data_IF_540359871711
#
_entry.id   IF_540359871711
#
_cell.length_a   1.000
_cell.length_b   1.000
_cell.length_c   1.000
_cell.angle_alpha   90.00
_cell.angle_beta   90.00
_cell.angle_gamma   90.00
#
_symmetry.space_group_name_H-M   'P 1'
#
loop_
_entity.id
_entity.type
_entity.pdbx_description
1 polymer ?
#
# COMPACT_ATOMS: atom_id res chain seq x y z
N UNK A 1 16.69 9.50 -38.16
CA UNK A 1 17.16 10.91 -37.58
C UNK A 1 16.90 10.37 -35.91
N UNK A 2 17.54 10.19 -35.04
CA UNK A 2 17.57 9.82 -33.99
C UNK A 2 17.64 11.40 -33.42
N UNK A 3 16.45 11.83 -32.70
CA UNK A 3 16.34 13.15 -31.66
C UNK A 3 17.58 12.31 -30.89
N UNK A 4 19.15 12.94 -30.41
CA UNK A 4 19.73 12.55 -29.69
C UNK A 4 19.23 12.87 -28.18
N UNK A 5 18.66 11.67 -27.08
CA UNK A 5 18.26 11.94 -26.04
C UNK A 5 19.14 13.40 -25.27
N UNK A 6 18.47 14.35 -25.43
CA UNK A 6 18.46 15.44 -24.97
C UNK A 6 19.09 15.49 -23.33
N UNK A 7 20.39 15.31 -22.57
CA UNK A 7 19.86 15.52 -20.82
C UNK A 7 18.78 16.33 -20.16
N UNK A 8 18.16 16.09 -19.64
CA UNK A 8 17.40 16.85 -18.98
C UNK A 8 17.36 17.13 -17.50
N UNK A 9 16.82 18.29 -16.76
CA UNK A 9 16.68 18.94 -15.47
C UNK A 9 15.64 17.79 -14.95
N UNK A 10 15.37 17.23 -14.14
CA UNK A 10 14.38 16.65 -13.80
C UNK A 10 14.09 16.58 -12.05
N UNK A 11 13.26 17.47 -11.38
CA UNK A 11 12.61 17.31 -10.43
C UNK A 11 11.85 15.75 -10.04
N UNK A 12 11.92 14.98 -9.06
CA UNK A 12 11.24 14.11 -8.78
C UNK A 12 10.69 14.80 -7.20
N UNK A 13 9.03 14.65 -6.95
CA UNK A 13 8.92 15.10 -5.38
C UNK A 13 8.12 13.85 -4.91
N UNK A 14 8.76 13.93 -3.63
CA UNK A 14 8.50 12.02 -2.66
C UNK A 14 9.46 11.33 -3.53
N UNK A 15 9.84 10.73 -1.91
CA UNK A 15 10.85 9.69 -1.63
C UNK A 15 10.10 8.21 -1.74
N UNK A 16 8.71 7.95 -1.46
CA UNK A 16 8.35 6.66 -1.65
C UNK A 16 8.69 5.71 -2.84
N UNK A 17 8.10 4.43 -2.73
CA UNK A 17 8.54 3.42 -4.23
C UNK A 17 8.50 4.13 -4.99
N UNK A 18 7.68 4.97 -5.50
CA UNK A 18 7.82 5.63 -6.77
C UNK A 18 8.35 6.35 -7.07
N UNK A 19 8.68 7.43 -6.59
CA UNK A 19 9.63 8.65 -6.72
C UNK A 19 11.14 7.79 -6.87
N UNK A 20 11.73 7.01 -6.16
CA UNK A 20 12.70 6.80 -6.22
C UNK A 20 12.81 5.11 -7.11
N UNK A 21 12.07 4.65 -7.63
CA UNK A 21 12.31 3.92 -9.06
C UNK A 21 12.24 4.87 -9.89
N UNK A 22 11.62 5.92 -9.99
CA UNK A 22 11.78 6.88 -10.97
C UNK A 22 13.18 7.38 -10.86
N UNK A 23 13.60 7.70 -10.12
CA UNK A 23 14.82 8.67 -9.61
C UNK A 23 15.65 7.61 -10.18
N UNK A 24 15.84 6.06 -10.13
CA UNK A 24 16.69 5.42 -10.32
C UNK A 24 16.87 4.84 -11.23
N UNK A 25 15.73 4.69 -12.23
CA UNK A 25 15.16 4.71 -13.60
C UNK A 25 15.76 5.94 -14.70
N UNK A 26 16.06 7.09 -14.06
CA UNK A 26 16.00 8.56 -14.83
C UNK A 26 18.07 9.00 -14.54
N UNK A 27 18.08 8.42 -13.54
CA UNK A 27 19.76 9.35 -13.02
C UNK A 27 21.14 8.54 -14.32
N UNK A 28 20.80 7.20 -14.69
CA UNK A 28 21.77 7.09 -15.67
C UNK A 28 21.46 8.68 -17.01
N UNK A 29 20.31 8.52 -17.25
CA UNK A 29 20.34 9.61 -18.38
C UNK A 29 20.39 11.37 -18.48
N UNK A 30 19.74 11.37 -17.21
CA UNK A 30 19.08 12.68 -16.84
C UNK A 30 19.86 13.35 -15.85
N UNK A 31 19.69 14.74 -15.63
CA UNK A 31 20.21 15.34 -14.24
C UNK A 31 18.60 15.52 -13.10
N UNK A 32 18.53 14.60 -12.27
CA UNK A 32 17.70 14.62 -11.16
C UNK A 32 17.80 15.31 -10.00
N UNK A 33 16.91 16.05 -9.63
CA UNK A 33 16.62 16.18 -8.04
C UNK A 33 15.60 15.71 -7.28
N UNK A 34 15.92 15.08 -6.20
CA UNK A 34 14.31 14.52 -5.78
C UNK A 34 14.63 15.36 -4.11
N UNK A 35 12.95 15.83 -4.19
CA UNK A 35 12.90 16.55 -3.15
C UNK A 35 11.40 15.82 -1.98
N UNK A 36 12.18 15.56 -0.71
CA UNK A 36 11.61 15.09 0.29
C UNK A 36 10.91 16.09 1.26
N UNK A 37 9.93 15.86 2.06
CA UNK A 37 9.35 17.00 3.14
C UNK A 37 10.11 16.54 4.51
N UNK A 38 10.19 15.26 5.00
CA UNK A 38 10.81 14.37 5.77
C UNK A 38 12.12 14.52 6.30
N UNK A 39 12.57 14.35 7.26
CA UNK A 39 13.90 14.13 7.45
C UNK A 39 14.67 12.70 7.11
N UNK A 40 13.33 11.90 7.07
CA UNK A 40 13.93 10.75 5.95
C UNK A 40 13.52 10.20 5.02
N UNK A 41 13.95 9.31 4.39
CA UNK A 41 13.09 8.93 2.96
C UNK A 41 12.74 7.41 2.81
N UNK A 42 12.01 7.48 1.84
CA UNK A 42 11.60 5.74 1.87
C UNK A 42 10.01 5.76 1.77
N UNK A 43 9.20 6.78 2.17
CA UNK A 43 7.61 6.88 2.66
C UNK A 43 7.21 5.89 3.59
N UNK A 44 6.12 5.14 2.99
CA UNK A 44 5.95 3.98 3.48
C UNK A 44 7.00 3.07 3.77
N UNK A 45 7.97 3.10 3.45
CA UNK A 45 9.04 1.96 3.41
C UNK A 45 10.28 2.26 4.51
N UNK A 46 8.79 2.11 5.75
CA UNK A 46 9.76 2.67 7.20
C UNK A 46 10.37 1.48 7.57
N UNK A 47 11.07 1.76 7.90
CA UNK A 47 11.12 0.41 9.23
C UNK A 47 12.02 1.07 10.52
N UNK A 48 11.97 0.85 11.72
CA UNK A 48 11.83 0.87 12.86
C UNK A 48 12.53 -0.15 13.97
N UNK A 49 13.47 -0.05 14.17
CA UNK A 49 14.32 -0.56 15.36
C UNK A 49 14.02 -0.99 16.93
N UNK A 50 12.81 -2.12 17.33
CA UNK A 50 12.87 -2.05 18.48
C UNK A 50 13.70 -3.38 19.31
N UNK A 51 13.85 -2.63 20.42
CA UNK A 51 14.66 -3.78 21.52
C UNK A 51 13.81 -4.91 21.68
N UNK A 52 14.33 -6.10 21.78
CA UNK A 52 13.57 -7.03 22.62
C UNK A 52 14.51 -7.78 23.30
N UNK A 53 14.72 -8.16 24.32
CA UNK A 53 15.45 -9.27 25.21
C UNK A 53 16.96 -8.85 24.70
N UNK A 54 17.46 -7.58 25.04
CA UNK A 54 18.94 -7.09 24.21
C UNK A 54 19.11 -7.88 22.53
N UNK A 55 17.89 -7.62 21.67
CA UNK A 55 18.54 -7.82 20.58
C UNK A 55 16.99 -6.86 19.45
N UNK A 56 18.21 -6.16 18.52
CA UNK A 56 17.62 -4.72 18.01
C UNK A 56 17.33 -5.85 16.64
N UNK A 57 15.52 -5.84 16.37
CA UNK A 57 14.80 -6.09 15.58
C UNK A 57 14.26 -5.12 14.75
N UNK A 58 14.71 -5.31 13.46
CA UNK A 58 13.76 -4.52 12.25
C UNK A 58 12.36 -4.73 12.37
N UNK A 59 11.63 -3.54 12.72
CA UNK A 59 9.89 -3.71 12.25
C UNK A 59 9.22 -2.55 11.30
N UNK A 60 8.81 -3.22 10.23
CA UNK A 60 8.70 -2.18 9.36
C UNK A 60 6.91 -1.96 9.43
N UNK A 61 7.01 -0.61 9.58
CA UNK A 61 5.47 -0.08 10.13
C UNK A 61 4.64 0.32 9.26
N UNK A 62 4.98 0.23 7.62
CA UNK A 62 4.30 0.32 6.70
C UNK A 62 4.24 -0.30 5.74
N UNK A 63 5.02 -0.53 4.34
CA UNK A 63 5.04 -1.37 3.56
C UNK A 63 5.95 -2.97 4.73
N UNK A 64 4.75 -4.39 4.89
CA UNK A 64 5.48 -5.09 5.46
C UNK A 64 5.59 -6.34 4.55
N UNK A 65 4.89 -6.73 3.59
CA UNK A 65 4.76 -8.22 2.27
C UNK A 65 4.36 -7.78 1.27
N UNK A 66 4.88 -8.76 0.35
CA UNK A 66 4.45 -8.37 -1.29
C UNK A 66 4.39 -10.10 -1.04
N UNK A 67 3.85 -10.51 -2.86
CA UNK A 67 4.16 -11.47 -3.50
C UNK A 67 4.32 -11.24 -4.88
N UNK A 68 4.83 -12.47 -5.49
CA UNK A 68 5.18 -12.55 -6.96
C UNK A 68 4.04 -11.94 -7.90
N UNK A 69 2.70 -12.58 -7.51
CA UNK A 69 2.33 -12.33 -8.62
C UNK A 69 1.19 -11.41 -8.49
N UNK A 70 1.22 -9.99 -7.74
CA UNK A 70 0.51 -9.22 -7.66
C UNK A 70 1.52 -8.05 -7.67
N UNK A 71 2.82 -8.12 -7.87
CA UNK A 71 4.16 -7.25 -7.64
C UNK A 71 5.07 -7.85 -8.42
N UNK A 72 5.00 -7.71 -9.90
CA UNK A 72 6.06 -8.81 -10.44
C UNK A 72 7.17 -7.39 -10.78
N UNK A 73 6.77 -6.06 -11.17
CA UNK A 73 7.89 -5.08 -11.30
C UNK A 73 8.85 -4.89 -10.18
N UNK A 74 7.70 -5.09 -8.76
CA UNK A 74 8.73 -4.61 -7.69
C UNK A 74 9.28 -6.13 -7.32
N UNK A 75 9.36 -7.49 -7.90
CA UNK A 75 9.98 -8.41 -7.99
C UNK A 75 11.47 -7.92 -8.95
N UNK A 76 11.25 -7.79 -10.02
CA UNK A 76 12.24 -7.43 -11.26
C UNK A 76 12.98 -6.53 -10.31
N UNK A 77 12.22 -5.35 -9.67
CA UNK A 77 13.38 -4.36 -8.94
C UNK A 77 14.66 -4.93 -7.92
N UNK A 78 13.79 -6.01 -7.01
CA UNK A 78 14.41 -7.35 -6.18
C UNK A 78 15.46 -7.58 -6.81
N UNK A 79 15.30 -8.49 -7.87
CA UNK A 79 16.53 -9.22 -8.12
C UNK A 79 17.37 -8.36 -8.79
N UNK A 80 16.81 -7.32 -9.78
CA UNK A 80 17.98 -6.25 -10.18
C UNK A 80 18.93 -5.32 -9.28
N UNK A 81 18.52 -5.23 -7.97
CA UNK A 81 19.01 -4.85 -6.77
C UNK A 81 19.96 -5.34 -5.63
N UNK A 82 19.19 -7.28 -5.80
CA UNK A 82 19.91 -7.96 -5.34
C UNK A 82 19.38 -8.05 -3.94
N UNK A 83 18.00 -7.37 -3.39
CA UNK A 83 17.36 -7.14 -2.53
C UNK A 83 17.15 -8.53 -1.46
N UNK A 84 17.74 -9.19 -0.50
CA UNK A 84 17.57 -10.03 0.23
C UNK A 84 15.89 -9.79 0.95
N UNK A 85 15.41 -11.27 0.79
CA UNK A 85 13.80 -11.33 0.82
C UNK A 85 13.61 -12.91 1.24
N UNK A 86 13.08 -13.18 2.47
CA UNK A 86 12.66 -14.42 3.07
C UNK A 86 11.22 -14.82 2.62
N UNK A 87 10.47 -16.27 2.94
CA UNK A 87 9.01 -15.81 3.27
C UNK A 87 8.61 -15.81 4.38
N UNK A 88 7.20 -15.23 4.55
CA UNK A 88 6.75 -14.77 5.07
C UNK A 88 5.19 -15.56 5.11
N UNK A 89 3.98 -14.88 6.10
CA UNK A 89 2.56 -15.60 6.39
C UNK A 89 1.92 -14.20 6.66
N UNK A 90 1.34 -13.66 5.50
CA UNK A 90 -0.22 -12.85 5.88
C UNK A 90 -1.23 -13.29 6.45
N UNK A 91 -1.46 -13.55 7.94
CA UNK A 91 -2.22 -13.82 8.35
C UNK A 91 -3.29 -13.15 9.00
N UNK A 92 -4.15 -12.90 9.67
CA UNK A 92 -5.54 -12.31 9.88
C UNK A 92 -6.13 -12.80 11.14
N UNK A 93 -6.03 -12.65 12.21
CA UNK A 93 -6.86 -12.71 13.73
C UNK A 93 -7.35 -11.51 14.08
N UNK A 94 -8.83 -12.01 15.09
CA UNK A 94 -9.63 -11.01 15.61
C UNK A 94 -9.81 -11.52 17.27
N UNK A 95 -9.80 -10.73 17.88
CA UNK A 95 -9.70 -10.26 19.28
C UNK A 95 -11.06 -9.58 19.84
N UNK A 96 -12.14 -9.53 20.33
CA UNK A 96 -13.25 -9.16 20.16
C UNK A 96 -13.99 -9.07 21.57
N UNK A 97 -14.22 -8.21 22.45
CA UNK A 97 -14.59 -8.28 23.98
C UNK A 97 -13.69 -8.99 24.71
N UNK A 98 -12.93 -8.22 24.68
CA UNK A 98 -11.42 -8.54 26.15
C UNK A 98 -10.95 -10.35 25.84
N UNK A 99 -10.68 -10.63 24.35
CA UNK A 99 -10.61 -12.66 24.45
C UNK A 99 -11.79 -12.98 24.72
N UNK A 100 -13.01 -12.56 24.74
CA UNK A 100 -14.46 -13.72 24.53
C UNK A 100 -14.49 -14.25 23.42
N UNK A 101 -13.94 -14.07 22.41
CA UNK A 101 -14.11 -14.09 20.90
C UNK A 101 -13.18 -14.15 20.30
N UNK A 102 -12.48 -14.71 19.87
CA UNK A 102 -11.06 -15.01 19.40
C UNK A 102 -11.64 -16.27 18.04
N UNK A 103 -10.29 -15.75 17.10
CA UNK A 103 -9.71 -16.83 15.86
C UNK A 103 -9.30 -16.24 14.96
N UNK A 104 -8.25 -17.08 13.99
CA UNK A 104 -7.62 -16.52 12.91
C UNK A 104 -8.10 -17.33 11.99
N UNK A 105 -8.11 -16.60 10.70
CA UNK A 105 -8.54 -16.59 9.27
C UNK A 105 -7.39 -17.19 8.42
N UNK A 106 -6.17 -17.98 9.21
CA UNK A 106 -5.47 -18.61 8.39
C UNK A 106 -5.89 -20.37 7.42
N UNK A 107 -6.67 -20.87 8.82
CA UNK A 107 -7.10 -22.19 8.17
C UNK A 107 -8.25 -22.50 9.16
N UNK A 108 -8.58 -23.67 9.18
CA UNK A 108 -9.94 -24.05 10.46
C UNK A 108 -9.23 -24.86 11.18
N UNK A 109 -7.84 -24.73 11.84
CA UNK A 109 -7.47 -24.83 13.00
C UNK A 109 -7.40 -23.03 13.55
N UNK A 110 -7.63 -22.38 13.02
CA UNK A 110 -7.15 -20.78 13.53
C UNK A 110 -8.43 -20.51 13.88
N UNK A 111 -9.73 -20.78 13.11
CA UNK A 111 -11.29 -20.65 12.89
C UNK A 111 -11.53 -20.83 14.30
N UNK A 112 -11.13 -22.29 14.77
CA UNK A 112 -11.55 -23.05 15.57
C UNK A 112 -10.25 -22.65 17.30
N UNK A 113 -9.40 -21.17 16.92
CA UNK A 113 -8.83 -21.30 18.24
C UNK A 113 -9.27 -21.27 19.71
N UNK A 114 -10.63 -21.10 20.01
CA UNK A 114 -11.49 -21.24 20.73
C UNK A 114 -12.65 -22.02 20.27
N UNK A 115 -12.38 -23.50 20.95
CA UNK A 115 -13.10 -24.53 20.10
C UNK A 115 -14.81 -24.33 20.25
N UNK A 116 -15.00 -23.67 21.48
CA UNK A 116 -16.83 -23.43 22.12
C UNK A 116 -16.93 -22.35 20.82
N UNK A 117 -16.17 -21.68 20.03
CA UNK A 117 -17.21 -21.10 19.17
C UNK A 117 -18.31 -21.32 18.29
N UNK A 118 -17.70 -22.97 18.11
CA UNK A 118 -19.30 -23.54 17.41
C UNK A 118 -20.15 -23.71 18.04
N UNK A 119 -20.34 -23.54 19.07
CA UNK A 119 -21.69 -23.54 19.51
C UNK A 119 -22.23 -22.30 19.98
N UNK A 120 -21.66 -21.54 19.36
CA UNK A 120 -21.78 -19.74 18.81
C UNK A 120 -23.00 -19.51 17.58
N UNK A 121 -24.31 -19.42 17.77
CA UNK A 121 -25.19 -19.09 16.49
C UNK A 121 -24.46 -17.88 15.71
N UNK A 122 -23.63 -17.51 16.38
CA UNK A 122 -23.25 -15.82 15.84
C UNK A 122 -21.64 -15.96 15.00
N UNK A 123 -21.10 -17.19 15.52
CA UNK A 123 -19.63 -17.10 15.18
C UNK A 123 -20.02 -17.76 13.69
N UNK A 124 -21.29 -19.17 13.60
CA UNK A 124 -21.72 -20.19 12.89
C UNK A 124 -22.33 -19.33 11.57
N UNK A 125 -23.13 -18.29 12.44
CA UNK A 125 -23.39 -17.37 11.06
C UNK A 125 -22.29 -16.37 10.32
N UNK A 126 -21.55 -15.94 10.76
CA UNK A 126 -20.06 -15.33 10.34
C UNK A 126 -19.57 -16.08 9.35
N UNK A 127 -19.12 -17.80 10.00
CA UNK A 127 -18.41 -18.82 8.95
C UNK A 127 -19.38 -18.93 7.47
N UNK A 128 -20.79 -19.02 7.76
CA UNK A 128 -21.65 -19.03 6.57
C UNK A 128 -21.87 -18.51 5.48
N UNK A 129 -21.59 -17.42 5.67
CA UNK A 129 -21.52 -15.79 5.40
C UNK A 129 -19.71 -15.57 4.66
N UNK A 130 -18.97 -15.63 5.76
CA UNK A 130 -17.70 -16.29 4.52
C UNK A 130 -17.41 -16.98 3.55
N UNK A 131 -17.73 -18.24 3.54
CA UNK A 131 -18.45 -18.80 2.74
C UNK A 131 -19.03 -18.37 0.97
N UNK A 132 -19.94 -18.02 1.63
CA UNK A 132 -21.35 -17.29 0.54
C UNK A 132 -20.45 -16.32 -0.30
N UNK A 133 -19.54 -15.54 0.76
CA UNK A 133 -18.74 -13.96 0.37
C UNK A 133 -17.80 -14.37 -0.64
N UNK A 134 -17.02 -15.58 -0.02
CA UNK A 134 -15.71 -16.36 -0.87
C UNK A 134 -16.08 -16.58 -2.64
N UNK A 135 -17.21 -17.16 -2.28
CA UNK A 135 -17.76 -17.74 -3.58
C UNK A 135 -18.53 -16.46 -4.38
N UNK A 136 -19.08 -15.79 -4.02
CA UNK A 136 -19.90 -14.61 -4.72
C UNK A 136 -19.09 -13.57 -5.53
N UNK A 137 -18.28 -13.51 -4.29
CA UNK A 137 -16.83 -11.81 -4.53
C UNK A 137 -16.28 -12.18 -6.16
N UNK A 138 -15.93 -13.28 -6.24
CA UNK A 138 -14.94 -13.70 -7.81
C UNK A 138 -16.38 -13.48 -9.10
N UNK A 139 -17.04 -13.87 -9.07
CA UNK A 139 -17.92 -13.69 -9.99
C UNK A 139 -18.71 -11.97 -10.17
N UNK A 140 -18.55 -11.08 -9.47
CA UNK A 140 -19.29 -9.76 -9.10
C UNK A 140 -17.79 -8.12 -9.59
N UNK A 141 -16.63 -8.99 -9.76
CA UNK A 141 -15.39 -7.70 -9.96
C UNK A 141 -15.78 -7.63 -11.43
N UNK A 142 -16.60 -7.95 -12.36
CA UNK A 142 -16.61 -7.46 -13.59
C UNK A 142 -17.60 -6.44 -13.43
N UNK A 143 -18.77 -6.36 -12.24
CA UNK A 143 -20.18 -5.44 -12.48
C UNK A 143 -20.05 -4.55 -12.50
N UNK A 144 -20.18 -3.27 -13.38
CA UNK A 144 -19.90 -1.88 -13.17
C UNK A 144 -20.63 -1.41 -12.19
N UNK A 145 -21.85 -1.55 -12.21
CA UNK A 145 -23.04 -1.01 -11.40
C UNK A 145 -22.27 -1.43 -9.98
N UNK A 146 -21.59 -1.75 -9.34
CA UNK A 146 -20.91 -1.58 -7.43
C UNK A 146 -20.05 -0.77 -7.93
N UNK A 147 -19.62 -0.16 -8.93
CA UNK A 147 -18.76 1.03 -8.67
C UNK A 147 -18.59 1.59 -7.90
N UNK A 148 -19.77 2.56 -7.86
CA UNK A 148 -20.10 4.23 -7.45
C UNK A 148 -21.05 3.22 -5.71
N UNK A 149 -21.37 1.60 -5.75
CA UNK A 149 -21.95 1.32 -4.13
C UNK A 149 -21.34 1.23 -3.02
N UNK A 150 -21.54 1.80 -1.95
CA UNK A 150 -21.23 1.53 -0.70
C UNK A 150 -20.73 -0.21 -0.66
N UNK A 151 -19.80 -0.35 0.45
CA UNK A 151 -19.72 -1.21 0.79
C UNK A 151 -20.76 -2.26 1.99
N UNK A 152 -21.30 -1.14 2.52
CA UNK A 152 -22.32 -1.39 3.56
C UNK A 152 -23.59 -1.66 2.97
N UNK A 153 -23.49 -0.87 2.05
CA UNK A 153 -25.38 -1.00 1.11
C UNK A 153 -25.28 -2.80 0.56
N UNK A 154 -24.05 -2.79 -0.05
CA UNK A 154 -23.95 -3.75 -0.98
C UNK A 154 -24.45 -5.40 0.11
N UNK A 155 -23.61 -5.35 1.33
CA UNK A 155 -23.15 -6.43 1.93
C UNK A 155 -25.12 -6.07 3.09
N UNK A 156 -25.67 -5.15 2.71
CA UNK A 156 -27.07 -5.02 3.00
C UNK A 156 -28.07 -5.73 2.37
N UNK A 157 -27.86 -5.10 1.02
CA UNK A 157 -29.00 -5.72 -0.22
C UNK A 157 -28.85 -7.37 0.00
N UNK A 158 -27.24 -7.90 0.40
CA UNK A 158 -27.29 -9.34 0.07
C UNK A 158 -27.75 -9.94 1.43
N UNK A 159 -28.19 -9.22 2.27
CA UNK A 159 -28.47 -9.68 3.98
C UNK A 159 -27.11 -10.67 4.66
N UNK A 160 -26.09 -10.32 4.37
CA UNK A 160 -24.87 -10.48 5.54
C UNK A 160 -24.88 -10.20 6.48
N UNK A 161 -25.08 -10.79 7.38
CA UNK A 161 -24.51 -10.76 8.97
C UNK A 161 -24.34 -9.66 9.55
N UNK A 162 -24.59 -9.32 10.47
CA UNK A 162 -23.37 -8.10 11.39
C UNK A 162 -22.52 -9.05 12.06
N UNK A 163 -22.42 -10.18 12.18
CA UNK A 163 -21.29 -11.56 12.55
C UNK A 163 -20.36 -11.36 11.56
N UNK A 164 -20.47 -11.43 10.14
CA UNK A 164 -19.88 -11.24 8.74
C UNK A 164 -19.45 -9.88 8.65
N UNK A 165 -20.29 -8.95 9.04
CA UNK A 165 -19.78 -7.77 8.87
C UNK A 165 -18.73 -7.09 9.45
N UNK A 166 -18.99 -7.44 11.05
CA UNK A 166 -18.67 -6.44 11.75
C UNK A 166 -17.70 -7.12 12.78
N UNK A 167 -17.10 -8.86 12.91
CA UNK A 167 -16.42 -9.65 13.34
C UNK A 167 -15.07 -9.97 12.36
N UNK A 168 -15.47 -9.91 11.22
CA UNK A 168 -14.58 -10.59 10.24
C UNK A 168 -14.22 -8.94 8.90
N UNK A 169 -15.38 -8.99 8.66
CA UNK A 169 -14.96 -8.40 6.80
C UNK A 169 -14.48 -6.94 7.06
N UNK A 170 -15.17 -6.56 8.47
CA UNK A 170 -14.93 -4.64 8.89
C UNK A 170 -13.11 -4.67 9.05
N UNK A 171 -12.96 -5.46 10.51
CA UNK A 171 -11.69 -5.79 10.60
C UNK A 171 -10.94 -6.28 10.12
N UNK A 172 -10.82 -6.48 9.40
CA UNK A 172 -9.48 -7.23 8.35
C UNK A 172 -9.35 -5.50 7.05
N UNK A 173 -10.79 -4.97 6.72
CA UNK A 173 -10.50 -4.39 5.60
C UNK A 173 -10.15 -2.89 6.29
N UNK A 174 -10.26 -3.02 7.63
CA UNK A 174 -10.00 -1.79 8.63
C UNK A 174 -8.46 -1.92 8.76
N UNK A 175 -8.00 -3.19 8.99
CA UNK A 175 -6.13 -3.40 9.47
C UNK A 175 -5.64 -3.67 7.94
N UNK A 176 -6.10 -3.80 7.00
CA UNK A 176 -5.42 -3.91 5.27
C UNK A 176 -5.36 -1.97 5.11
N UNK A 177 -6.31 -1.28 5.21
CA UNK A 177 -5.95 -0.04 4.86
C UNK A 177 -5.83 1.11 5.82
N UNK A 178 -5.86 0.45 7.20
CA UNK A 178 -5.67 1.42 7.94
C UNK A 178 -6.92 2.82 8.26
N UNK A 179 -8.04 2.18 8.28
CA UNK A 179 -8.95 3.21 7.83
C UNK A 179 -9.97 2.58 9.39
N UNK A 180 -11.07 3.53 9.85
CA UNK A 180 -12.30 3.45 10.47
C UNK A 180 -12.88 2.21 10.38
N UNK A 181 -13.75 1.47 10.88
CA UNK A 181 -15.22 0.61 10.25
C UNK A 181 -16.03 1.43 9.40
N UNK A 182 -16.49 2.71 9.37
CA UNK A 182 -17.37 3.74 9.09
C UNK A 182 -16.49 3.79 7.76
N UNK A 183 -15.42 4.45 7.52
CA UNK A 183 -15.10 4.68 6.30
C UNK A 183 -14.99 3.09 5.34
N UNK A 184 -14.65 1.93 6.22
CA UNK A 184 -14.80 1.09 4.78
C UNK A 184 -16.29 0.58 4.61
N UNK A 185 -17.11 1.04 5.53
CA UNK A 185 -18.87 1.12 4.93
C UNK A 185 -18.71 1.95 3.92
N UNK A 186 -18.00 2.82 3.77
CA UNK A 186 -18.75 4.03 2.51
C UNK A 186 -17.22 3.00 1.40
N UNK A 187 -16.52 2.10 1.35
CA UNK A 187 -15.92 2.34 0.85
C UNK A 187 -16.05 1.72 -0.72
N UNK A 188 -16.05 2.16 -1.73
CA UNK A 188 -16.76 1.69 -2.86
C UNK A 188 -16.62 0.07 -3.26
N UNK A 189 -17.45 -0.47 -3.70
CA UNK A 189 -17.55 -2.19 -3.25
C UNK A 189 -16.52 -3.01 -4.67
N UNK A 190 -16.86 -2.04 -5.59
CA UNK A 190 -15.92 -2.75 -6.75
C UNK A 190 -14.73 -2.72 -6.82
N UNK A 191 -13.99 -1.77 -5.79
CA UNK A 191 -12.65 -1.56 -5.57
C UNK A 191 -12.22 -2.49 -5.00
N UNK A 192 -13.29 -3.14 -3.54
CA UNK A 192 -12.65 -3.55 -2.47
C UNK A 192 -12.58 -5.25 -3.09
N UNK A 193 -14.04 -5.38 -3.77
CA UNK A 193 -13.92 -7.07 -3.95
C UNK A 193 -12.33 -7.18 -5.25
N UNK A 194 -12.26 -6.47 -6.36
CA UNK A 194 -11.62 -6.98 -6.83
C UNK A 194 -9.82 -6.73 -6.45
N UNK A 195 -9.55 -6.05 -5.34
CA UNK A 195 -8.92 -6.06 -4.18
C UNK A 195 -8.44 -6.98 -3.52
N UNK A 196 -9.66 -7.93 -3.22
CA UNK A 196 -9.60 -9.29 -2.52
C UNK A 196 -9.28 -10.03 -3.21
N UNK A 197 -9.85 -10.35 -4.08
CA UNK A 197 -10.01 -11.14 -5.41
C UNK A 197 -8.40 -11.10 -5.71
N UNK A 198 -7.98 -10.27 -6.35
CA UNK A 198 -6.48 -10.03 -6.77
C UNK A 198 -5.22 -10.52 -5.50
N UNK A 199 -5.82 -10.18 -4.72
CA UNK A 199 -4.81 -10.82 -3.44
C UNK A 199 -4.72 -12.00 -2.86
N UNK A 200 -5.96 -12.74 -3.04
CA UNK A 200 -6.52 -14.10 -3.10
C UNK A 200 -7.12 -14.37 -1.95
N UNK A 201 -7.54 -12.69 -1.17
CA UNK A 201 -8.01 -13.31 -0.10
C UNK A 201 -9.65 -13.69 0.42
N UNK A 202 -10.41 -14.14 -0.99
CA UNK A 202 -11.48 -14.60 -1.01
C UNK A 202 -11.10 -16.36 -1.68
N UNK A 203 -9.72 -16.31 -1.57
CA UNK A 203 -9.35 -17.77 -1.63
C UNK A 203 -9.37 -18.73 -0.71
N UNK A 204 -9.97 -20.16 -0.61
CA UNK A 204 -9.72 -20.76 0.49
C UNK A 204 -8.17 -22.17 0.88
N UNK A 205 -7.69 -22.16 -0.82
CA UNK A 205 -7.12 -22.96 -0.87
C UNK A 205 -6.24 -21.85 -2.31
N UNK A 206 -4.74 -22.00 -2.35
CA UNK A 206 -4.14 -22.11 -3.36
C UNK A 206 -3.28 -20.40 -3.25
N UNK A 207 -3.50 -20.00 -2.03
CA UNK A 207 -3.11 -18.72 -2.12
C UNK A 207 -2.24 -18.08 -2.39
N UNK A 208 -1.50 -17.13 -2.81
CA UNK A 208 -0.30 -16.40 -2.75
C UNK A 208 0.84 -16.99 -1.68
N UNK A 209 2.27 -17.16 -2.15
CA UNK A 209 3.29 -17.19 -1.13
C UNK A 209 3.44 -15.63 -1.12
N UNK A 210 4.01 -14.90 0.34
CA UNK A 210 3.69 -13.83 0.69
C UNK A 210 5.31 -14.11 1.34
N UNK A 211 6.35 -12.64 0.57
CA UNK A 211 7.60 -12.46 0.87
C UNK A 211 7.45 -11.24 1.78
N UNK A 212 8.80 -11.38 2.87
CA UNK A 212 8.97 -9.49 3.40
C UNK A 212 10.59 -9.16 3.05
N UNK A 213 10.90 -8.42 2.99
CA UNK A 213 12.67 -8.40 2.98
C UNK A 213 13.27 -8.37 4.50
N UNK A 214 14.16 -9.13 3.84
CA UNK A 214 15.20 -9.36 5.38
C UNK A 214 16.20 -8.03 5.72
N UNK A 215 16.11 -8.26 7.27
CA UNK A 215 16.30 -6.90 7.36
C UNK A 215 15.29 -5.06 7.11
N UNK A 216 14.62 -5.60 6.79
CA UNK A 216 13.07 -4.42 6.66
C UNK A 216 13.30 -3.94 5.31
N UNK A 217 12.27 -3.53 5.52
CA UNK A 217 11.82 -2.33 3.89
C UNK A 217 13.12 -1.74 3.70
N UNK A 218 13.87 -0.86 4.31
CA UNK A 218 15.26 0.11 4.30
C UNK A 218 16.20 -0.67 3.34
N UNK A 219 16.11 -1.77 3.23
CA UNK A 219 17.04 -2.23 2.99
C UNK A 219 17.29 -2.04 1.10
N UNK A 220 16.07 -2.26 0.43
CA UNK A 220 15.96 -1.86 -0.67
C UNK A 220 16.04 -0.38 -0.80
N UNK A 221 15.78 0.35 -0.33
CA UNK A 221 15.39 1.72 0.01
C UNK A 221 17.18 2.20 -0.33
N UNK A 222 17.90 1.76 0.35
CA UNK A 222 19.46 1.86 0.79
C UNK A 222 19.59 1.48 -0.90
N UNK A 223 19.45 0.42 -1.63
CA UNK A 223 20.04 -0.20 -2.23
C UNK A 223 19.67 0.40 -3.58
N UNK A 224 18.67 1.05 -3.89
CA UNK A 224 17.81 1.82 -4.80
C UNK A 224 18.53 3.03 -4.82
N UNK A 225 18.94 3.72 -3.73
CA UNK A 225 19.27 5.40 -3.93
C UNK A 225 20.87 5.14 -3.73
N UNK A 226 21.50 4.36 -3.86
CA UNK A 226 23.08 3.73 -3.75
C UNK A 226 23.94 4.82 -4.80
N UNK A 227 23.12 5.06 -6.06
CA UNK A 227 23.85 5.55 -7.01
C UNK A 227 23.32 7.16 -7.54
N UNK A 228 22.13 7.36 -6.71
CA UNK A 228 22.06 9.19 -6.27
C UNK A 228 21.58 9.63 -5.17
N UNK A 229 22.11 8.94 -4.15
CA UNK A 229 22.05 10.07 -2.53
C UNK A 229 22.03 11.01 -2.37
N UNK A 230 23.08 11.78 -2.97
CA UNK A 230 23.34 12.88 -2.82
C UNK A 230 22.22 13.94 -3.79
N UNK A 231 21.50 13.29 -4.68
CA UNK A 231 20.36 13.97 -5.31
C UNK A 231 19.68 14.08 -4.73
N UNK A 232 19.37 13.60 -3.36
CA UNK A 232 18.21 13.81 -2.47
C UNK A 232 18.20 15.00 -1.63
N UNK A 233 17.18 15.53 -1.48
CA UNK A 233 17.44 16.71 -0.41
C UNK A 233 16.23 16.21 0.49
N UNK A 234 16.14 16.17 1.82
CA UNK A 234 15.41 15.58 2.63
C UNK A 234 14.93 17.12 3.40
N UNK A 235 14.06 17.20 4.03
CA UNK A 235 13.41 18.32 5.29
C UNK A 235 12.99 19.48 4.10
N UNK A 236 13.11 19.40 2.41
CA UNK A 236 13.05 20.15 1.59
C UNK A 236 11.88 19.91 1.07
N UNK A 237 10.54 20.76 1.67
CA UNK A 237 9.09 20.21 1.26
C UNK A 237 8.97 21.32 0.09
N UNK A 238 8.53 20.42 -1.48
CA UNK A 238 7.78 21.53 -2.40
C UNK A 238 6.78 21.84 -1.75
N UNK A 239 6.10 23.43 -2.20
CA UNK A 239 5.11 23.91 -1.50
C UNK A 239 4.23 24.40 -2.88
N UNK A 240 4.99 24.74 -3.79
CA UNK A 240 4.48 25.37 -5.20
C UNK A 240 5.15 24.92 -6.63
N UNK A 241 4.60 24.62 -7.90
CA UNK A 241 4.83 24.15 -8.82
C UNK A 241 4.45 25.09 -9.55
N UNK A 242 5.01 25.74 -10.50
CA UNK A 242 4.54 26.85 -11.45
C UNK A 242 4.84 26.02 -12.66
N UNK A 243 4.02 26.27 -13.84
CA UNK A 243 3.83 25.48 -15.38
C UNK A 243 4.09 26.71 -16.03
N UNK A 244 5.03 26.48 -17.49
CA UNK A 244 5.41 27.59 -18.23
C UNK A 244 6.18 27.11 -19.48
N UNK A 245 6.96 27.77 -19.99
CA UNK A 245 8.28 27.04 -21.10
C UNK A 245 9.10 26.48 -19.90
N UNK A 246 9.26 26.48 -18.72
CA UNK A 246 9.91 25.15 -17.80
C UNK A 246 8.98 25.35 -16.38
N UNK A 247 9.46 24.49 -16.11
CA UNK A 247 8.44 23.98 -14.76
C UNK A 247 9.43 24.46 -13.43
N UNK A 248 8.78 25.60 -13.01
CA UNK A 248 9.24 26.21 -11.56
C UNK A 248 9.27 25.43 -10.40
N UNK A 249 9.93 24.75 -9.31
CA UNK A 249 9.43 24.35 -7.80
C UNK A 249 10.09 25.05 -7.11
N UNK A 250 9.13 25.46 -6.31
CA UNK A 250 9.38 26.61 -4.90
C UNK A 250 9.05 25.65 -3.82
N UNK A 251 10.66 25.79 -2.88
CA UNK A 251 10.24 25.09 -1.57
C UNK A 251 10.08 25.89 -0.25
N UNK A 252 9.59 25.71 0.52
CA UNK A 252 8.88 25.83 2.38
C UNK A 252 9.87 27.21 2.17
N UNK A 253 11.03 27.11 2.47
CA UNK A 253 12.14 28.34 2.67
C UNK A 253 12.31 29.56 1.27
N UNK A 254 11.36 29.20 0.14
CA UNK A 254 11.73 30.21 -0.55
C UNK A 254 12.18 30.12 -1.64
N UNK A 255 13.25 28.86 -1.96
CA UNK A 255 14.23 28.36 -2.87
C UNK A 255 13.13 28.50 -4.41
N UNK A 256 13.80 28.64 -5.32
CA UNK A 256 13.01 28.92 -6.89
C UNK A 256 14.00 27.90 -7.78
N UNK A 257 13.92 27.15 -8.11
CA UNK A 257 14.60 25.64 -9.56
C UNK A 257 13.83 25.81 -10.34
N UNK A 258 14.97 25.94 -11.64
CA UNK A 258 14.12 25.58 -12.85
C UNK A 258 14.08 24.36 -13.40
N UNK A 259 13.33 23.56 -13.97
CA UNK A 259 13.78 22.06 -14.14
C UNK A 259 13.12 22.03 -15.93
N UNK A 260 13.42 21.09 -16.34
CA UNK A 260 12.76 20.83 -17.90
C UNK A 260 11.61 19.71 -17.56
N UNK A 261 11.06 19.13 -16.51
CA UNK A 261 10.33 18.17 -16.60
C UNK A 261 10.11 17.64 -14.72
N UNK A 262 8.61 17.62 -14.32
CA UNK A 262 8.62 16.80 -13.11
C UNK A 262 7.55 15.93 -12.38
N UNK A 263 8.58 15.21 -11.78
CA UNK A 263 7.50 13.69 -11.66
C UNK A 263 6.89 13.92 -10.27
N UNK A 264 5.76 13.84 -9.71
CA UNK A 264 5.05 13.93 -8.96
C UNK A 264 4.78 12.84 -8.56
N UNK A 265 5.56 12.28 -7.40
CA UNK A 265 5.46 10.98 -6.83
C UNK A 265 4.77 11.36 -5.19
N UNK A 266 4.14 11.77 -5.01
CA UNK A 266 3.06 11.95 -3.23
C UNK A 266 1.64 11.61 -3.56
N UNK A 267 0.82 11.69 -2.77
CA UNK A 267 -0.42 11.36 -2.74
C UNK A 267 -1.33 12.54 -4.01
N UNK A 268 -2.28 11.70 -4.72
CA UNK A 268 -2.93 12.41 -5.80
C UNK A 268 -3.39 13.63 -5.11
N UNK A 269 -4.10 13.87 -3.88
CA UNK A 269 -4.59 15.20 -3.78
C UNK A 269 -3.33 16.25 -3.28
N UNK A 270 -2.47 16.12 -2.50
CA UNK A 270 -1.17 16.74 -2.26
C UNK A 270 -0.53 16.97 -3.81
N UNK A 271 -0.46 16.39 -4.91
CA UNK A 271 0.22 16.52 -6.11
C UNK A 271 -0.82 17.87 -6.78
N UNK A 272 -2.24 18.01 -6.78
CA UNK A 272 -3.20 18.69 -7.26
C UNK A 272 -3.19 20.04 -5.67
N UNK A 273 -2.74 19.95 -5.12
CA UNK A 273 -2.50 20.95 -4.01
C UNK A 273 -1.28 22.21 -4.34
N UNK A 274 0.15 21.31 -4.50
CA UNK A 274 1.37 21.96 -5.19
C UNK A 274 0.75 22.52 -6.48
N UNK A 275 0.21 22.23 -7.23
CA UNK A 275 0.06 22.64 -8.67
C UNK A 275 -0.75 24.49 -8.93
N UNK A 276 0.31 25.67 -9.05
CA UNK A 276 0.00 26.69 -8.95
C UNK A 276 -1.43 26.80 -9.42
N UNK A 277 -2.07 26.40 -10.82
CA UNK A 277 -2.76 26.48 -11.79
C UNK A 277 -3.62 25.12 -12.14
N UNK A 278 -4.48 24.68 -11.16
CA UNK A 278 -4.57 23.32 -11.39
C UNK A 278 -5.88 23.70 -12.34
N UNK A 279 -6.23 22.86 -13.09
CA UNK A 279 -7.29 22.50 -14.33
C UNK A 279 -8.51 21.83 -13.40
N UNK A 280 -9.79 22.60 -13.89
CA UNK A 280 -11.01 21.95 -12.24
C UNK A 280 -11.05 20.59 -13.08
N UNK A 281 -10.59 19.70 -14.04
CA UNK A 281 -10.65 18.44 -14.31
C UNK A 281 -10.13 17.91 -13.15
#
# INVERSE_FOLDING_TARGET
MSESNKQKKIAIVGTGISGLSAAWLLNGDHDITVFEQNDYIGGHSNTTEVEVEGRQIPVDTGFIVYNPVNYPNLVALFEQLDVPTKHSDMSFSASLGDGRFEYAGTDLKGMLAQPTNIFRPRFVRMVRDIIRFYKRAPAEIGNLQLRDLPLGDYLQQHNYSDAFTYDHLMPMGAAIWSSSVEQMLDFPTLAFLRFFNNHGLVQLTERPQWRTVDGGSREYVRRLTASFAERIRVNNPVVRIERGDNIVIVTRDGERESFDEVVLACHSDQALALLAEPTAE
#
